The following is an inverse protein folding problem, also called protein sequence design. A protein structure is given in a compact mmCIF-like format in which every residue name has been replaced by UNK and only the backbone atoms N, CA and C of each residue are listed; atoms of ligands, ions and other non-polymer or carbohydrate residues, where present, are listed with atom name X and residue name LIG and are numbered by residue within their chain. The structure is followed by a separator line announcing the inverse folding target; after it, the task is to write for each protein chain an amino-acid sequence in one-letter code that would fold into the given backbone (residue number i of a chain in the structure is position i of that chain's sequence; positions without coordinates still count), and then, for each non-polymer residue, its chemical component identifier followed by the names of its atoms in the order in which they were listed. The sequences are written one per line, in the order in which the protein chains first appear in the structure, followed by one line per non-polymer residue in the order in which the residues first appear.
data_IF_728388122900
#
_entry.id   IF_728388122900
#
_cell.length_a   1.000
_cell.length_b   1.000
_cell.length_c   1.000
_cell.angle_alpha   90.00
_cell.angle_beta   90.00
_cell.angle_gamma   90.00
#
_symmetry.space_group_name_H-M   'P 1'
#
loop_
_entity.id
_entity.type
_entity.pdbx_description
1 polymer ?
#
# COMPACT_ATOMS: atom_id res chain seq x y z
N UNK A 1 -9.86 11.79 20.22
CA UNK A 1 -9.20 10.67 21.10
C UNK A 1 -7.43 11.13 20.62
N UNK A 2 -7.31 11.06 19.69
CA UNK A 2 -5.58 11.21 19.34
C UNK A 2 -5.61 12.98 19.85
N UNK A 3 -6.07 13.73 19.99
CA UNK A 3 -5.56 15.07 20.58
C UNK A 3 -5.88 14.94 21.67
N UNK A 4 -6.60 14.17 22.25
CA UNK A 4 -6.68 14.01 23.45
C UNK A 4 -5.66 13.19 24.47
N UNK A 5 -4.50 12.57 23.57
CA UNK A 5 -3.04 12.01 24.00
C UNK A 5 -3.15 10.42 23.63
N UNK A 6 -4.35 10.03 22.89
CA UNK A 6 -4.02 8.39 22.51
C UNK A 6 -3.16 8.67 21.63
N UNK A 7 -2.08 7.50 21.41
CA UNK A 7 -1.10 8.02 20.03
C UNK A 7 -1.40 7.01 18.95
N UNK A 8 -2.25 5.99 19.24
CA UNK A 8 -2.37 4.96 17.67
C UNK A 8 -4.08 5.11 18.01
N UNK A 9 -4.05 4.72 17.14
CA UNK A 9 -5.94 4.82 16.71
C UNK A 9 -6.19 3.42 15.19
N UNK A 10 -7.42 2.63 15.30
CA UNK A 10 -7.70 2.56 13.80
C UNK A 10 -8.14 3.89 13.51
N UNK A 11 -8.15 3.48 12.06
CA UNK A 11 -8.52 4.84 10.81
C UNK A 11 -9.97 4.59 10.03
N UNK A 12 -10.11 4.81 9.22
CA UNK A 12 -11.14 5.14 8.37
C UNK A 12 -10.82 4.06 6.97
N UNK A 13 -9.50 4.09 7.04
CA UNK A 13 -8.84 3.20 6.14
C UNK A 13 -9.50 2.27 4.83
N UNK A 14 -10.02 1.26 5.47
CA UNK A 14 -11.09 0.18 5.41
C UNK A 14 -12.04 0.54 4.37
N UNK A 15 -12.50 1.66 4.81
CA UNK A 15 -13.95 2.28 3.75
C UNK A 15 -13.12 3.32 2.87
N UNK A 16 -11.93 3.73 2.41
CA UNK A 16 -11.33 4.53 1.51
C UNK A 16 -10.86 3.71 0.74
N UNK A 17 -11.69 3.52 -0.79
CA UNK A 17 -11.08 2.55 -1.55
C UNK A 17 -11.22 3.39 -3.06
N UNK A 18 -11.59 4.28 -3.40
CA UNK A 18 -11.50 5.44 -4.43
C UNK A 18 -9.98 6.09 -4.59
N UNK A 19 -9.37 6.19 -5.88
CA UNK A 19 -8.22 7.46 -6.13
C UNK A 19 -8.73 8.53 -4.71
N UNK A 20 -9.35 8.93 -4.99
CA UNK A 20 -9.82 10.35 -4.75
C UNK A 20 -9.41 10.23 -2.78
N UNK A 21 -10.27 9.24 -2.27
CA UNK A 21 -10.76 8.90 -1.31
C UNK A 21 -9.11 8.51 -0.36
N UNK A 22 -8.38 7.99 -1.16
CA UNK A 22 -7.14 7.42 -0.88
C UNK A 22 -6.22 8.42 -0.66
N UNK A 23 -6.20 9.53 -1.71
CA UNK A 23 -5.15 10.55 -1.52
C UNK A 23 -5.59 11.58 -0.64
N UNK A 24 -6.64 12.19 -0.69
CA UNK A 24 -7.00 12.69 0.99
C UNK A 24 -7.21 12.24 2.02
N UNK A 25 -7.12 10.97 1.88
CA UNK A 25 -6.82 9.61 3.49
C UNK A 25 -5.42 10.18 3.66
N UNK A 26 -4.70 9.99 3.10
CA UNK A 26 -3.02 9.52 2.69
C UNK A 26 -2.12 11.05 3.35
N UNK A 27 -2.71 11.76 2.23
CA UNK A 27 -2.39 13.34 2.27
C UNK A 27 -2.60 14.24 3.92
N UNK A 28 -4.11 13.48 4.02
CA UNK A 28 -3.83 13.71 5.66
C UNK A 28 -3.66 13.53 6.84
N UNK A 29 -3.31 12.25 6.58
CA UNK A 29 -2.08 11.44 7.43
C UNK A 29 -0.77 11.87 7.61
N UNK A 30 -0.21 12.12 6.59
CA UNK A 30 1.16 12.63 6.23
C UNK A 30 1.36 14.31 6.82
N UNK A 31 0.09 14.98 7.03
CA UNK A 31 -0.46 16.20 6.99
C UNK A 31 0.07 16.85 8.29
N UNK A 32 -0.98 17.79 8.96
CA UNK A 32 -1.17 18.02 10.33
C UNK A 32 -1.73 17.27 11.55
N UNK A 33 -2.69 15.65 10.91
CA UNK A 33 -2.85 14.77 12.02
C UNK A 33 -1.18 14.05 12.48
N UNK A 34 0.21 14.08 11.82
CA UNK A 34 1.09 13.23 12.12
C UNK A 34 1.31 13.78 13.03
N UNK A 35 1.22 15.47 13.92
CA UNK A 35 1.92 15.95 15.01
C UNK A 35 0.73 15.14 16.10
N UNK A 36 0.21 14.77 16.28
CA UNK A 36 -0.67 13.48 17.36
C UNK A 36 -1.50 12.26 16.91
N UNK A 37 -1.42 11.92 15.61
CA UNK A 37 -2.04 10.81 15.49
C UNK A 37 -0.53 9.49 14.37
N UNK A 38 -0.92 8.57 15.75
CA UNK A 38 -0.14 7.62 14.60
C UNK A 38 -1.49 6.27 14.40
N UNK A 39 -1.32 6.39 12.90
CA UNK A 39 -2.84 5.45 12.14
C UNK A 39 -2.58 4.07 12.12
N UNK A 40 -3.20 3.13 12.38
CA UNK A 40 -2.90 1.97 12.31
C UNK A 40 -4.13 1.30 10.68
N UNK A 41 -3.28 0.79 9.97
CA UNK A 41 -3.94 1.21 8.47
C UNK A 41 -4.06 -0.55 8.34
N UNK A 42 -5.69 -1.13 9.43
CA UNK A 42 -5.98 -2.47 8.83
C UNK A 42 -6.66 -2.47 7.70
N UNK A 43 -6.47 -3.53 7.17
CA UNK A 43 -7.02 -3.96 5.35
C UNK A 43 -8.57 -4.45 6.01
N UNK A 44 -8.63 -5.06 7.15
CA UNK A 44 -9.99 -5.58 7.01
C UNK A 44 -9.43 -5.76 9.00
N UNK A 45 -10.96 -6.01 9.57
CA UNK A 45 -11.17 -6.72 10.96
C UNK A 45 -12.32 -7.20 11.12
N UNK A 46 -12.67 -8.18 12.51
CA UNK A 46 -13.47 -9.13 12.51
C UNK A 46 -14.91 -8.66 12.00
N UNK A 47 -15.36 -7.06 12.25
CA UNK A 47 -16.57 -6.51 12.32
C UNK A 47 -16.38 -5.56 10.90
N UNK A 48 -15.42 -5.86 10.13
CA UNK A 48 -15.01 -5.09 8.94
C UNK A 48 -14.81 -6.05 7.40
N UNK A 49 -15.60 -6.20 7.28
CA UNK A 49 -15.16 -6.70 5.66
C UNK A 49 -15.66 -5.82 4.28
N UNK A 50 -15.25 -5.26 3.75
CA UNK A 50 -16.12 -3.74 2.84
C UNK A 50 -16.28 -4.73 1.53
N UNK A 51 -17.19 -3.96 0.80
CA UNK A 51 -17.57 -4.64 -0.27
C UNK A 51 -16.53 -4.63 -1.34
N UNK A 52 -15.55 -3.84 -1.23
CA UNK A 52 -14.12 -4.00 -2.10
C UNK A 52 -13.36 -5.09 -1.94
N UNK A 53 -13.53 -5.72 -0.84
CA UNK A 53 -12.94 -7.00 -0.28
C UNK A 53 -13.95 -8.25 -1.19
N UNK A 54 -15.24 -8.66 -0.42
CA UNK A 54 -16.06 -9.11 -0.92
C UNK A 54 -16.07 -9.38 -2.50
N UNK A 55 -16.06 -8.63 -2.87
CA UNK A 55 -16.18 -8.92 -5.00
C UNK A 55 -15.00 -8.76 -5.28
N UNK A 56 -13.80 -7.90 -5.31
CA UNK A 56 -12.59 -7.65 -5.65
C UNK A 56 -11.53 -8.63 -6.04
N UNK A 57 -11.87 -9.65 -5.24
CA UNK A 57 -11.18 -10.76 -5.72
C UNK A 57 -9.41 -10.61 -4.64
N UNK A 58 -8.84 -11.45 -5.39
CA UNK A 58 -7.35 -11.49 -4.64
C UNK A 58 -6.56 -9.93 -5.35
N UNK A 59 -6.39 -9.53 -6.28
CA UNK A 59 -6.15 -8.33 -6.67
C UNK A 59 -6.38 -7.18 -5.49
N UNK A 60 -8.16 -6.86 -4.97
CA UNK A 60 -8.11 -5.85 -3.56
C UNK A 60 -7.60 -6.41 -2.80
N UNK A 61 -7.12 -7.57 -2.46
CA UNK A 61 -6.49 -7.83 -1.14
C UNK A 61 -4.90 -7.91 -1.68
N UNK A 62 -4.40 -7.81 -2.74
CA UNK A 62 -3.06 -7.38 -2.94
C UNK A 62 -2.63 -5.77 -2.55
N UNK A 63 -4.11 -4.58 -3.34
CA UNK A 63 -4.40 -3.61 -3.19
C UNK A 63 -3.93 -3.15 -2.07
N UNK A 64 -5.14 -3.28 -1.34
CA UNK A 64 -5.12 -2.86 -0.08
C UNK A 64 -4.06 -3.59 1.04
N UNK A 65 -3.28 -4.25 1.11
CA UNK A 65 -1.92 -4.98 1.66
C UNK A 65 -0.71 -4.07 1.28
N UNK A 66 -0.97 -3.70 0.08
CA UNK A 66 -0.29 -2.67 -0.34
C UNK A 66 -0.12 -1.20 0.33
N UNK A 67 -0.66 -1.14 -0.25
CA UNK A 67 -1.35 0.66 0.24
C UNK A 67 -1.08 0.36 1.49
N UNK A 68 -1.75 -0.13 2.68
CA UNK A 68 -1.78 -0.43 4.09
C UNK A 68 -0.08 -0.16 4.22
N UNK A 69 0.55 -1.67 3.85
CA UNK A 69 1.92 -1.42 4.57
C UNK A 69 2.93 -0.59 4.14
N UNK A 70 2.32 0.15 2.63
CA UNK A 70 3.05 1.48 2.65
C UNK A 70 3.16 2.79 2.87
N UNK A 71 1.76 2.88 3.17
CA UNK A 71 1.37 4.44 3.46
C UNK A 71 1.32 4.72 4.88
N UNK A 72 1.48 3.69 5.62
CA UNK A 72 2.01 4.20 6.98
C UNK A 72 2.87 3.39 7.60
N UNK A 73 3.08 4.23 8.93
CA UNK A 73 4.57 3.32 9.75
C UNK A 73 3.73 1.64 10.24
N UNK A 74 2.63 1.75 10.79
CA UNK A 74 2.01 0.72 10.85
C UNK A 74 0.77 0.40 10.41
N UNK A 75 0.26 -1.18 10.70
CA UNK A 75 -0.58 -1.54 9.41
C UNK A 75 -1.05 -2.83 9.73
N UNK A 76 -2.32 -3.74 9.95
CA UNK A 76 -2.68 -4.66 10.55
C UNK A 76 -3.75 -5.67 9.61
N UNK A 77 -3.57 -6.64 9.93
CA UNK A 77 -4.33 -7.76 8.81
C UNK A 77 -5.21 -8.29 10.00
N UNK A 78 -6.43 -8.72 9.82
CA UNK A 78 -7.33 -9.78 10.36
C UNK A 78 -7.06 -11.21 10.21
N UNK A 79 -6.49 -12.07 10.95
CA UNK A 79 -6.55 -13.38 10.13
C UNK A 79 -7.65 -14.08 9.18
N UNK A 80 -6.96 -14.92 8.95
CA UNK A 80 -8.01 -15.10 7.09
C UNK A 80 -7.83 -14.52 5.91
N UNK A 81 -7.57 -13.07 6.27
CA UNK A 81 -6.88 -11.69 4.55
C UNK A 81 -6.41 -12.68 4.10
N UNK A 82 -5.02 -13.29 4.48
CA UNK A 82 -4.21 -14.16 3.85
C UNK A 82 -4.62 -15.33 2.82
N UNK A 83 -6.08 -15.92 3.10
CA UNK A 83 -6.35 -16.84 2.90
C UNK A 83 -7.82 -16.39 2.15
N UNK A 84 -7.85 -14.97 1.60
CA UNK A 84 -8.73 -14.08 0.63
C UNK A 84 -9.76 -14.47 1.40
N UNK A 85 -10.75 -14.73 2.76
CA UNK A 85 -11.45 -14.96 3.16
C UNK A 85 -12.73 -13.39 2.60
N UNK A 86 -13.72 -13.69 2.04
CA UNK A 86 -14.12 -12.50 1.91
C UNK A 86 -15.45 -12.88 1.60
N UNK A 87 -16.46 -13.71 2.68
CA UNK A 87 -17.63 -13.99 2.92
C UNK A 87 -18.16 -13.13 4.34
N UNK A 88 -18.64 -12.29 3.74
CA UNK A 88 -19.59 -11.29 4.73
C UNK A 88 -21.23 -12.40 5.51
N UNK A 89 -21.06 -11.64 6.73
CA UNK A 89 -22.61 -11.44 6.96
C UNK A 89 -23.18 -11.22 6.14
N UNK A 90 -24.56 -12.18 5.69
CA UNK A 90 -26.12 -11.32 4.84
C UNK A 90 -26.50 -9.87 5.84
N UNK A 91 -26.30 -9.09 4.62
CA UNK A 91 -26.53 -7.62 4.65
C UNK A 91 -26.08 -7.00 5.80
N UNK A 92 -24.78 -7.19 5.83
CA UNK A 92 -23.72 -6.40 6.56
C UNK A 92 -22.35 -6.73 5.86
N UNK A 93 -21.60 -5.67 5.86
CA UNK A 93 -19.81 -5.82 5.74
C UNK A 93 -18.91 -6.46 7.06
N UNK A 94 -19.33 -7.00 7.46
CA UNK A 94 -18.61 -8.08 9.06
C UNK A 94 -18.26 -9.64 8.37
N UNK A 95 -17.16 -9.65 9.25
CA UNK A 95 -17.09 -11.23 8.03
C UNK A 95 -17.77 -12.39 9.02
N UNK A 96 -18.44 -13.43 8.40
CA UNK A 96 -19.46 -13.99 8.82
C UNK A 96 -18.89 -15.29 9.97
N UNK A 97 -18.31 -14.98 10.50
CA UNK A 97 -17.59 -16.00 11.37
C UNK A 97 -16.83 -15.07 12.04
N UNK A 98 -17.34 -13.98 12.86
CA UNK A 98 -16.73 -13.05 12.91
C UNK A 98 -16.94 -12.66 15.26
N UNK A 99 -17.80 -13.52 15.53
CA UNK A 99 -17.08 -14.18 17.09
C UNK A 99 -15.69 -14.21 17.62
N UNK A 100 -15.38 -13.41 18.31
CA UNK A 100 -14.08 -13.28 18.59
C UNK A 100 -13.50 -14.40 19.78
N UNK A 101 -14.52 -15.59 20.03
CA UNK A 101 -14.62 -16.52 21.35
C UNK A 101 -14.32 -17.85 20.37
N UNK A 102 -14.67 -17.93 19.55
CA UNK A 102 -15.12 -19.25 18.52
C UNK A 102 -13.39 -19.64 17.48
N UNK A 103 -12.80 -20.47 17.94
CA UNK A 103 -12.10 -20.87 17.28
C UNK A 103 -12.60 -21.67 15.89
N UNK A 104 -11.44 -20.99 14.74
CA UNK A 104 -12.18 -21.33 13.36
C UNK A 104 -10.64 -22.01 12.83
N UNK A 105 -11.13 -23.02 12.18
CA UNK A 105 -10.31 -23.92 11.72
C UNK A 105 -9.64 -23.41 10.28
N UNK A 106 -8.78 -23.27 10.13
CA UNK A 106 -8.19 -23.09 8.85
C UNK A 106 -6.96 -24.01 8.21
N UNK A 107 -6.98 -24.16 6.94
CA UNK A 107 -6.36 -25.05 6.74
C UNK A 107 -4.65 -24.38 5.57
N UNK A 108 -3.93 -24.13 6.52
CA UNK A 108 -2.94 -23.25 6.10
C UNK A 108 -2.11 -24.27 5.18
N UNK A 109 -1.72 -25.33 5.68
CA UNK A 109 -1.01 -26.09 4.54
C UNK A 109 -1.50 -26.66 3.09
N UNK A 110 -3.17 -26.38 3.37
CA UNK A 110 -3.74 -26.76 1.80
C UNK A 110 -3.55 -25.47 0.39
N UNK A 111 -3.48 -24.38 1.56
CA UNK A 111 -4.20 -23.28 1.24
C UNK A 111 -2.04 -22.87 0.43
N UNK A 112 -1.49 -23.44 1.01
CA UNK A 112 -0.52 -23.11 1.01
C UNK A 112 0.23 -24.19 -0.70
N UNK A 113 -0.06 -25.23 -0.12
CA UNK A 113 0.27 -26.25 -1.68
C UNK A 113 -0.75 -26.23 -2.68
N UNK A 114 -1.60 -25.08 -2.85
CA UNK A 114 -2.82 -25.45 -3.52
C UNK A 114 -2.11 -23.57 -4.31
N UNK A 115 -1.20 -22.75 -3.85
CA UNK A 115 -1.19 -21.20 -3.88
C UNK A 115 -2.20 -20.67 -4.03
N UNK A 116 -3.19 -20.76 -3.50
CA UNK A 116 -4.33 -20.22 -2.60
C UNK A 116 -4.08 -19.57 -1.58
N UNK A 117 -2.97 -18.81 -1.43
CA UNK A 117 -2.84 -17.77 -0.38
C UNK A 117 -2.10 -16.83 -0.59
N UNK A 118 -2.11 -15.37 0.57
CA UNK A 118 -1.59 -14.71 -0.47
C UNK A 118 0.12 -14.54 0.78
N UNK A 119 -0.31 -15.42 1.92
CA UNK A 119 1.09 -14.99 2.62
C UNK A 119 2.36 -14.71 2.37
N UNK A 120 2.77 -15.18 1.19
CA UNK A 120 4.39 -15.13 0.25
C UNK A 120 4.13 -13.63 -0.21
N UNK A 121 2.89 -12.80 -0.39
CA UNK A 121 2.79 -11.57 -0.61
C UNK A 121 3.26 -10.66 0.27
N UNK A 122 2.32 -10.82 1.45
CA UNK A 122 2.37 -10.39 2.83
C UNK A 122 3.72 -10.10 3.45
N UNK A 123 4.34 -11.38 3.17
CA UNK A 123 5.83 -11.92 3.44
C UNK A 123 6.84 -10.81 2.56
N UNK A 124 6.54 -10.28 1.72
CA UNK A 124 7.09 -10.08 0.89
C UNK A 124 7.25 -8.43 1.14
N UNK A 125 5.66 -7.49 1.32
CA UNK A 125 5.92 -6.40 1.93
C UNK A 125 6.13 -6.10 3.44
N UNK A 126 6.46 -6.97 4.62
CA UNK A 126 7.13 -6.93 5.65
C UNK A 126 8.79 -6.89 5.13
N UNK A 127 9.35 -7.57 4.24
CA UNK A 127 10.28 -7.43 3.76
C UNK A 127 11.01 -6.34 3.25
N UNK A 128 9.78 -5.51 2.26
CA UNK A 128 10.45 -4.77 1.65
C UNK A 128 10.13 -3.52 2.87
N UNK A 129 9.12 -3.16 4.11
CA UNK A 129 9.24 -2.48 4.50
C UNK A 129 10.69 -2.81 5.89
N UNK A 130 10.81 -3.82 6.02
CA UNK A 130 12.61 -3.70 6.79
C UNK A 130 13.09 -3.54 6.12
N UNK A 131 13.62 -3.48 4.99
CA UNK A 131 14.70 -2.85 4.04
C UNK A 131 14.39 -1.50 4.10
N UNK A 132 13.56 -0.62 3.83
CA UNK A 132 13.45 0.90 3.42
C UNK A 132 12.89 1.51 4.54
N UNK A 133 13.90 2.50 5.18
CA UNK A 133 13.59 3.19 6.48
C UNK A 133 12.32 4.51 6.33
N UNK A 134 12.57 4.55 4.87
CA UNK A 134 11.46 5.85 4.16
C UNK A 134 9.90 5.34 4.72
N UNK A 135 9.75 4.01 4.87
CA UNK A 135 8.52 3.22 5.00
C UNK A 135 7.97 3.52 6.61
N UNK A 136 8.80 3.91 7.44
CA UNK A 136 8.82 4.10 9.00
C UNK A 136 8.55 5.13 9.38
N UNK A 137 8.24 6.65 8.24
CA UNK A 137 7.94 7.30 8.21
C UNK A 137 6.84 8.12 8.01
N UNK A 138 6.01 9.05 8.53
CA UNK A 138 4.89 8.99 8.31
C UNK A 138 4.65 10.34 7.95
N UNK A 139 5.63 11.38 7.84
CA UNK A 139 4.83 12.91 7.11
C UNK A 139 5.75 13.09 5.84
N UNK A 140 6.51 12.21 5.60
CA UNK A 140 7.56 11.78 3.79
C UNK A 140 6.41 11.18 2.76
N UNK A 141 5.43 11.14 3.07
CA UNK A 141 4.53 10.73 1.67
C UNK A 141 4.00 11.80 1.22
N UNK A 142 4.13 11.61 -0.43
CA UNK A 142 3.56 12.80 -0.98
C UNK A 142 2.94 12.18 -2.11
N UNK A 143 1.60 12.84 -2.73
CA UNK A 143 0.57 12.16 -3.75
C UNK A 143 1.09 12.73 -4.91
N UNK A 144 1.07 12.40 -6.25
CA UNK A 144 1.45 12.63 -7.24
C UNK A 144 -0.16 12.46 -8.15
N UNK A 145 0.19 12.55 -9.35
CA UNK A 145 -0.82 12.76 -10.41
C UNK A 145 -0.51 11.53 -11.45
N UNK A 146 -1.56 10.93 -11.85
CA UNK A 146 -1.78 10.14 -12.99
C UNK A 146 -3.18 10.20 -14.13
N UNK A 147 -2.94 10.09 -15.04
CA UNK A 147 -3.71 10.24 -16.24
C UNK A 147 -5.53 9.67 -15.95
N UNK A 148 -5.32 8.47 -14.99
CA UNK A 148 -6.45 7.44 -14.75
C UNK A 148 -6.90 7.56 -13.42
N UNK A 149 -8.14 7.85 -13.53
CA UNK A 149 -8.54 7.73 -12.09
C UNK A 149 -8.75 6.88 -11.29
N UNK A 150 -8.79 5.52 -12.14
CA UNK A 150 -8.58 4.41 -11.03
C UNK A 150 -6.87 4.13 -10.51
N UNK A 151 -5.80 4.89 -11.06
CA UNK A 151 -4.55 4.47 -10.56
C UNK A 151 -3.99 5.89 -9.21
N UNK A 152 -3.62 5.27 -8.15
CA UNK A 152 -3.27 6.16 -6.85
C UNK A 152 -1.56 6.01 -7.51
N UNK A 153 -0.98 6.89 -7.10
CA UNK A 153 0.51 7.23 -7.08
C UNK A 153 0.84 8.20 -5.87
N UNK A 154 1.84 7.62 -4.87
CA UNK A 154 2.42 8.44 -4.32
C UNK A 154 3.95 7.91 -3.66
N UNK A 155 4.84 8.98 -3.35
CA UNK A 155 5.86 8.32 -2.87
C UNK A 155 6.48 8.42 -1.60
N UNK A 156 7.50 8.04 -1.20
CA UNK A 156 8.11 8.38 0.72
C UNK A 156 9.35 8.69 0.07
N UNK A 157 9.99 9.64 0.91
CA UNK A 157 11.43 9.59 1.04
C UNK A 157 11.85 10.07 1.89
N UNK A 158 13.13 10.04 2.21
CA UNK A 158 13.88 10.12 3.20
C UNK A 158 15.45 10.10 3.09
N UNK A 159 16.28 11.57 3.03
CA UNK A 159 16.97 12.04 2.67
C UNK A 159 18.15 11.34 3.60
N UNK A 160 19.41 11.61 2.76
CA UNK A 160 20.51 10.56 3.54
C UNK A 160 21.22 10.74 4.92
N UNK A 161 20.44 12.38 5.07
CA UNK A 161 21.13 12.49 6.70
C UNK A 161 20.37 11.65 7.92
N UNK A 162 18.95 11.08 6.99
CA UNK A 162 18.04 10.62 8.42
C UNK A 162 18.10 9.49 8.23
N UNK A 163 18.89 8.73 7.25
CA UNK A 163 19.37 7.16 6.86
C UNK A 163 20.49 6.87 8.44
N UNK A 164 20.50 5.08 8.31
CA UNK A 164 21.73 4.75 8.84
C UNK A 164 22.66 4.87 8.06
N UNK A 165 23.01 4.49 7.07
CA UNK A 165 23.99 4.37 6.09
C UNK A 165 24.33 5.29 5.13
N UNK A 166 23.93 6.45 5.60
CA UNK A 166 23.84 7.84 5.24
C UNK A 166 23.51 7.55 3.27
N UNK A 167 22.83 6.92 3.00
CA UNK A 167 22.19 6.76 1.17
C UNK A 167 20.69 7.53 1.54
N UNK A 168 20.05 8.45 0.30
CA UNK A 168 18.82 8.55 0.65
C UNK A 168 18.06 7.19 0.24
N UNK A 169 16.46 7.10 0.54
CA UNK A 169 15.81 6.12 0.32
C UNK A 169 14.38 6.81 0.23
N UNK A 170 14.14 6.45 -1.57
CA UNK A 170 12.94 6.45 -1.98
C UNK A 170 11.92 5.58 -2.73
N UNK A 171 10.93 5.68 -2.40
CA UNK A 171 10.04 4.68 -2.98
C UNK A 171 8.85 5.21 -3.79
N UNK A 172 8.87 4.99 -4.66
CA UNK A 172 7.90 5.15 -5.54
C UNK A 172 5.84 4.05 -5.24
N UNK A 173 4.82 4.47 -5.26
CA UNK A 173 4.04 3.66 -5.36
C UNK A 173 3.37 3.93 -6.29
N UNK A 174 2.35 2.98 -7.12
CA UNK A 174 1.39 2.85 -8.04
C UNK A 174 0.69 1.99 -7.44
N UNK A 175 -0.75 2.20 -7.66
CA UNK A 175 -1.59 1.34 -7.17
C UNK A 175 -2.67 1.09 -8.55
N UNK A 176 -3.21 0.45 -9.14
CA UNK A 176 -4.52 0.07 -9.50
C UNK A 176 -5.36 -0.01 -8.43
N UNK A 177 -6.52 0.91 -8.28
CA UNK A 177 -7.79 0.92 -7.38
C UNK A 177 -8.92 -0.16 -7.85
N UNK A 178 -8.91 -0.56 -9.19
CA UNK A 178 -9.94 -0.97 -9.81
C UNK A 178 -9.57 -2.33 -9.83
N UNK A 179 -10.21 -3.40 -9.11
CA UNK A 179 -9.63 -4.76 -9.09
C UNK A 179 -10.28 -5.77 -10.19
N UNK A 180 -10.90 -5.16 -11.17
CA UNK A 180 -11.44 -6.03 -11.90
C UNK A 180 -11.10 -5.84 -13.65
N UNK A 181 -10.31 -4.47 -13.75
CA UNK A 181 -9.89 -4.07 -15.24
C UNK A 181 -8.00 -3.79 -15.18
N UNK A 182 -7.23 -3.96 -16.21
CA UNK A 182 -6.34 -3.57 -16.42
C UNK A 182 -6.09 -2.31 -16.69
N UNK A 183 -5.61 -0.84 -16.02
CA UNK A 183 -5.10 0.08 -16.29
C UNK A 183 -3.96 0.15 -16.93
N UNK A 184 -3.70 1.23 -18.14
CA UNK A 184 -2.29 1.84 -18.72
C UNK A 184 -2.51 3.07 -18.65
N UNK A 185 -1.76 3.95 -17.83
CA UNK A 185 -1.82 5.18 -18.08
C UNK A 185 0.10 6.25 -17.81
N UNK A 186 -0.26 7.46 -17.92
CA UNK A 186 0.52 8.00 -17.74
C UNK A 186 0.89 8.21 -16.67
N UNK A 187 1.76 8.60 -15.50
CA UNK A 187 1.85 8.82 -14.04
C UNK A 187 2.97 9.70 -14.22
N UNK A 188 2.72 11.22 -13.17
CA UNK A 188 3.44 12.17 -13.06
C UNK A 188 4.15 12.82 -11.83
N UNK A 189 5.15 12.80 -11.88
CA UNK A 189 6.12 12.45 -10.65
C UNK A 189 6.50 14.43 -10.55
N UNK A 190 6.50 14.84 -8.73
CA UNK A 190 7.12 15.83 -9.13
C UNK A 190 8.49 15.41 -7.96
N UNK A 191 9.25 15.40 -8.96
CA UNK A 191 11.06 14.53 -8.96
C UNK A 191 11.78 15.38 -7.49
N UNK A 192 11.27 16.66 -7.46
CA UNK A 192 11.38 17.19 -5.80
C UNK A 192 11.22 16.53 -5.02
N UNK A 193 10.01 15.79 -4.52
CA UNK A 193 9.79 14.98 -3.47
C UNK A 193 10.37 13.67 -3.16
N UNK A 194 11.25 13.35 -4.17
CA UNK A 194 12.56 12.26 -3.87
C UNK A 194 13.78 12.86 -3.93
N UNK A 195 14.17 13.87 -3.52
CA UNK A 195 15.28 14.56 -4.14
C UNK A 195 16.11 14.61 -4.81
N UNK A 196 15.56 14.83 -5.91
CA UNK A 196 16.32 14.76 -7.66
C UNK A 196 15.90 16.15 -8.13
N UNK A 197 16.77 16.03 -9.50
CA UNK A 197 16.54 17.76 -10.01
C UNK A 197 14.99 17.43 -10.37
N UNK A 198 14.19 18.09 -11.39
CA UNK A 198 13.19 18.30 -12.06
C UNK A 198 13.17 17.65 -13.39
N UNK A 199 14.17 17.56 -13.75
CA UNK A 199 14.51 16.77 -15.36
C UNK A 199 15.34 15.49 -15.26
N UNK A 200 15.86 14.97 -13.80
CA UNK A 200 16.53 14.03 -13.86
C UNK A 200 15.74 12.45 -14.00
N UNK A 201 16.87 11.80 -14.85
CA UNK A 201 16.56 10.41 -15.27
C UNK A 201 17.05 9.64 -14.25
N UNK A 202 16.51 8.72 -13.77
CA UNK A 202 17.20 7.63 -12.79
C UNK A 202 16.14 6.12 -13.04
N UNK A 203 17.22 5.14 -13.00
CA UNK A 203 16.39 3.66 -12.44
C UNK A 203 16.04 3.75 -11.21
N UNK A 204 14.48 2.82 -11.64
CA UNK A 204 13.47 2.41 -10.47
C UNK A 204 13.75 0.45 -10.44
N UNK A 205 13.62 0.19 -9.31
CA UNK A 205 13.13 -1.33 -9.29
C UNK A 205 12.10 -1.84 -8.66
N UNK A 206 11.14 -2.24 -9.30
CA UNK A 206 9.84 -3.11 -8.46
C UNK A 206 10.17 -3.83 -7.45
N UNK A 207 10.17 -3.80 -6.04
CA UNK A 207 10.37 -4.43 -5.36
C UNK A 207 9.56 -6.13 -5.02
N UNK A 208 8.39 -6.21 -5.98
CA UNK A 208 7.38 -6.85 -6.33
C UNK A 208 8.04 -7.70 -7.04
N UNK A 209 8.30 -7.82 -8.42
CA UNK A 209 8.58 -8.61 -9.86
C UNK A 209 10.19 -8.67 -9.61
N UNK A 210 10.67 -7.85 -9.29
CA UNK A 210 12.03 -7.55 -9.65
C UNK A 210 12.45 -6.72 -11.02
N UNK A 211 11.94 -6.27 -11.46
CA UNK A 211 12.21 -5.76 -12.89
C UNK A 211 12.90 -4.12 -12.69
N UNK A 212 13.35 -3.84 -13.62
CA UNK A 212 13.62 -2.56 -13.56
C UNK A 212 13.54 -1.57 -14.98
N UNK A 213 13.48 -0.38 -14.56
CA UNK A 213 13.35 0.48 -16.00
C UNK A 213 13.95 1.82 -15.30
N UNK A 214 13.75 2.86 -16.71
CA UNK A 214 14.68 3.94 -16.45
C UNK A 214 13.15 4.83 -16.27
N UNK A 215 13.37 5.82 -15.30
CA UNK A 215 12.10 6.61 -15.36
C UNK A 215 12.56 8.24 -15.18
N UNK A 216 11.40 8.94 -15.42
CA UNK A 216 12.11 10.25 -15.10
C UNK A 216 10.39 11.38 -14.61
N UNK A 217 10.45 12.43 -14.95
CA UNK A 217 9.25 13.02 -13.77
C UNK A 217 7.86 12.51 -14.66
N UNK A 218 7.57 12.07 -16.19
CA UNK A 218 6.23 11.51 -16.77
C UNK A 218 6.80 9.96 -17.15
N UNK A 219 6.19 8.99 -16.84
CA UNK A 219 6.14 7.57 -17.35
C UNK A 219 4.73 7.15 -17.24
N UNK A 220 4.79 5.71 -17.90
CA UNK A 220 4.31 5.14 -18.84
C UNK A 220 3.82 4.20 -17.69
N UNK A 221 2.72 3.13 -17.02
CA UNK A 221 2.78 2.22 -16.52
C UNK A 221 1.60 1.44 -16.96
N UNK A 222 1.65 0.04 -16.66
CA UNK A 222 0.66 -0.83 -17.35
C UNK A 222 0.32 -1.81 -15.75
N UNK A 223 -1.03 -1.70 -15.11
CA UNK A 223 -1.16 -2.55 -13.72
C UNK A 223 -2.47 -3.41 -14.23
N UNK A 224 -1.84 -4.83 -13.80
CA UNK A 224 -2.67 -6.00 -14.22
C UNK A 224 -3.01 -6.47 -12.73
N UNK A 225 -4.85 -6.49 -12.64
CA UNK A 225 -5.41 -6.79 -11.55
C UNK A 225 -5.04 -8.25 -11.42
N UNK A 226 -5.00 -8.53 -12.79
CA UNK A 226 -5.01 -10.26 -13.05
C UNK A 226 -3.87 -10.82 -12.57
N UNK A 227 -3.16 -9.99 -12.42
CA UNK A 227 -1.43 -10.18 -12.44
C UNK A 227 -0.64 -9.73 -11.41
N UNK A 228 -0.45 -8.17 -11.44
CA UNK A 228 0.20 -7.47 -10.10
C UNK A 228 -0.76 -6.11 -10.38
N UNK A 229 -0.85 -6.07 -9.39
CA UNK A 229 -2.13 -4.36 -9.59
C UNK A 229 -1.25 -3.66 -8.71
N UNK A 230 -0.27 -3.44 -8.48
CA UNK A 230 0.87 -2.57 -8.10
C UNK A 230 2.20 -2.53 -7.60
N UNK A 231 2.96 -1.46 -8.15
CA UNK A 231 4.38 -1.55 -8.09
C UNK A 231 4.71 -0.56 -7.16
N UNK A 232 5.70 -1.16 -6.08
CA UNK A 232 6.44 -0.87 -5.08
C UNK A 232 7.75 -0.44 -6.01
N UNK A 233 8.19 0.47 -6.31
CA UNK A 233 9.50 1.01 -6.84
C UNK A 233 10.35 1.76 -5.93
N UNK A 234 11.80 0.87 -5.95
CA UNK A 234 12.89 1.42 -5.36
C UNK A 234 13.84 2.52 -6.02
N UNK A 235 13.97 3.94 -5.69
CA UNK A 235 14.83 4.68 -6.87
C UNK A 235 16.45 4.23 -6.44
N UNK A 236 16.50 4.17 -7.39
CA UNK A 236 18.39 3.76 -7.61
C UNK A 236 18.94 4.99 -7.55
N UNK A 237 19.54 5.97 -6.53
CA UNK A 237 20.36 6.68 -6.36
C UNK A 237 21.48 7.03 -7.15
N UNK A 238 22.19 6.16 -7.19
CA UNK A 238 23.81 5.65 -7.57
C UNK A 238 23.74 5.73 -9.50
N UNK A 239 22.26 5.82 -9.61
CA UNK A 239 22.23 5.47 -11.25
C UNK A 239 21.08 7.08 -11.63
N UNK A 240 21.54 8.22 -11.22
CA UNK A 240 20.80 9.46 -11.39
C UNK A 240 21.16 10.30 -12.53
N UNK A 241 20.86 11.05 -13.21
CA UNK A 241 21.50 11.36 -14.67
C UNK A 241 21.09 12.97 -14.81
#
# INVERSE_FOLDING_TARGET
LAGAGFHQSYTYFTWRNTKAELEEFLAGLAGRSADYLRPNLFVNTPDILTEYLQFGGPAAYRVRAAIAATGAPTWGVYAGYELFEDVARPGSEENIDNEKYEYKARDWVRAAATGRTLAPYLTRLNEIRAAHPALRQLRNLRTHWSDDDAVLVYTKHLAAEFTGDRKPDGLIVVANVDPHSVRETTVHLDLRQLGLAPDARFEVRDLISGERWAWGADNYVRLDAFREPVHILAVDYSKVR
#
